data_IF_875317813604
#
_entry.id   IF_875317813604
#
_cell.length_a   1.000
_cell.length_b   1.000
_cell.length_c   1.000
_cell.angle_alpha   90.00
_cell.angle_beta   90.00
_cell.angle_gamma   90.00
#
_symmetry.space_group_name_H-M   'P 1'
#
loop_
_entity.id
_entity.type
_entity.pdbx_description
1 polymer ?
#
# COMPACT_ATOMS: atom_id res chain seq x y z
N UNK A 1 22.23 -77.10 -35.29
CA UNK A 1 22.53 -77.10 -36.70
C UNK A 1 22.61 -75.87 -37.13
N UNK A 2 24.19 -75.59 -36.63
CA UNK A 2 24.50 -75.60 -38.35
C UNK A 2 23.73 -73.90 -39.11
N UNK A 3 24.11 -72.70 -39.61
CA UNK A 3 25.33 -72.00 -39.73
C UNK A 3 25.67 -70.73 -40.05
N UNK A 4 26.23 -69.36 -39.80
CA UNK A 4 26.67 -69.10 -40.65
C UNK A 4 27.86 -68.05 -39.99
N UNK A 5 28.97 -68.44 -40.94
CA UNK A 5 30.21 -67.92 -40.87
C UNK A 5 29.97 -66.22 -41.46
N UNK A 6 30.76 -65.37 -41.33
CA UNK A 6 31.39 -64.38 -42.29
C UNK A 6 32.87 -63.25 -41.24
N UNK A 7 33.63 -63.63 -41.71
CA UNK A 7 34.90 -62.92 -41.85
C UNK A 7 35.07 -61.44 -40.93
N UNK A 8 35.76 -61.66 -39.51
CA UNK A 8 36.64 -60.78 -39.71
C UNK A 8 37.61 -59.94 -40.53
N UNK A 9 37.54 -58.97 -40.79
CA UNK A 9 38.93 -57.86 -40.42
C UNK A 9 38.83 -56.67 -41.11
N UNK A 10 39.16 -55.88 -40.17
CA UNK A 10 39.86 -54.61 -40.67
C UNK A 10 39.32 -53.26 -41.23
N UNK A 11 39.26 -52.21 -41.38
CA UNK A 11 39.70 -50.93 -41.46
C UNK A 11 39.34 -49.80 -40.66
N UNK A 12 40.15 -49.56 -39.74
CA UNK A 12 41.03 -47.96 -39.40
C UNK A 12 40.08 -46.70 -39.66
N UNK A 13 40.26 -45.85 -38.45
CA UNK A 13 40.44 -44.61 -38.45
C UNK A 13 38.91 -43.79 -38.86
N UNK A 14 38.48 -42.82 -38.24
CA UNK A 14 38.44 -41.90 -37.61
C UNK A 14 37.72 -41.14 -36.76
N UNK A 15 37.83 -39.97 -35.59
CA UNK A 15 37.42 -39.13 -34.81
C UNK A 15 35.75 -38.82 -35.86
N UNK A 16 34.76 -38.86 -34.63
CA UNK A 16 34.09 -37.51 -34.46
C UNK A 16 34.19 -37.55 -32.97
N UNK A 17 34.46 -36.80 -32.37
CA UNK A 17 34.05 -36.59 -30.67
C UNK A 17 32.65 -35.55 -30.75
N UNK A 18 31.51 -36.70 -30.26
CA UNK A 18 30.12 -35.70 -30.16
C UNK A 18 30.35 -35.32 -28.37
N UNK A 19 30.77 -33.93 -28.07
CA UNK A 19 30.44 -33.80 -26.49
C UNK A 19 29.28 -33.23 -26.74
N UNK A 20 27.95 -34.17 -26.30
CA UNK A 20 27.17 -33.56 -26.18
C UNK A 20 26.73 -34.05 -24.57
N UNK A 21 26.40 -32.73 -23.37
CA UNK A 21 26.57 -32.33 -22.02
C UNK A 21 26.12 -31.36 -21.30
N UNK A 22 25.06 -31.62 -20.77
CA UNK A 22 23.92 -30.36 -20.46
C UNK A 22 23.26 -29.45 -21.13
N UNK A 23 21.83 -29.73 -20.99
CA UNK A 23 20.69 -29.18 -20.75
C UNK A 23 20.28 -28.60 -19.68
N UNK A 24 20.34 -27.84 -18.85
CA UNK A 24 20.19 -28.06 -17.38
C UNK A 24 18.87 -26.65 -17.94
N UNK A 25 17.46 -27.35 -17.54
CA UNK A 25 16.22 -26.90 -17.48
C UNK A 25 16.34 -26.31 -16.33
N UNK A 26 16.48 -24.77 -16.19
CA UNK A 26 16.21 -23.73 -15.44
C UNK A 26 14.48 -23.57 -15.40
N UNK A 27 14.10 -24.23 -14.50
CA UNK A 27 12.33 -24.04 -14.31
C UNK A 27 12.45 -22.78 -13.93
N UNK A 28 12.03 -21.66 -14.81
CA UNK A 28 12.03 -20.22 -14.54
C UNK A 28 10.49 -20.42 -13.57
N UNK A 29 10.69 -19.88 -11.93
CA UNK A 29 9.70 -19.66 -11.12
C UNK A 29 10.03 -17.88 -11.52
N UNK A 30 8.80 -17.63 -12.11
CA UNK A 30 8.37 -16.58 -12.40
C UNK A 30 7.56 -16.57 -11.14
N UNK A 31 8.79 -15.14 -10.47
CA UNK A 31 8.15 -14.42 -9.77
C UNK A 31 7.66 -13.35 -9.97
N UNK A 32 5.93 -14.14 -10.42
CA UNK A 32 4.99 -12.37 -10.24
C UNK A 32 5.22 -11.56 -9.84
N UNK A 33 5.57 -10.27 -10.09
CA UNK A 33 5.43 -9.14 -9.65
C UNK A 33 3.79 -8.93 -8.35
N UNK A 34 3.92 -8.78 -7.19
CA UNK A 34 2.34 -8.68 -6.65
C UNK A 34 2.33 -7.33 -7.15
N UNK A 35 1.45 -7.17 -8.18
CA UNK A 35 0.66 -6.02 -8.55
C UNK A 35 -0.28 -5.91 -6.97
N UNK A 36 0.33 -4.34 -6.69
CA UNK A 36 -0.10 -3.86 -5.28
C UNK A 36 -1.18 -3.65 -6.03
N UNK A 37 -2.62 -4.13 -5.41
CA UNK A 37 -4.06 -3.34 -6.10
C UNK A 37 -3.74 -1.47 -5.29
N UNK A 38 -4.22 -0.88 -6.54
CA UNK A 38 -3.87 0.37 -5.97
C UNK A 38 -4.94 0.71 -5.03
N UNK A 39 -4.26 0.95 -3.50
CA UNK A 39 -4.84 1.30 -2.45
C UNK A 39 -5.09 2.41 -1.91
N UNK A 40 -6.08 2.17 -1.64
CA UNK A 40 -6.73 4.21 -0.68
C UNK A 40 -5.11 4.28 -0.12
N UNK A 41 -5.39 6.04 -0.40
CA UNK A 41 -4.67 6.81 0.61
C UNK A 41 -4.75 8.22 1.59
N UNK A 42 -4.40 8.27 2.67
CA UNK A 42 -4.69 9.26 3.47
C UNK A 42 -3.64 10.03 3.89
N UNK A 43 -3.62 11.79 3.91
CA UNK A 43 -3.07 12.43 4.10
C UNK A 43 -3.99 13.22 5.28
N UNK A 44 -2.42 13.52 6.46
CA UNK A 44 -3.12 14.72 7.51
C UNK A 44 -2.19 15.49 8.02
N UNK A 45 -2.35 16.67 7.45
CA UNK A 45 -1.17 17.90 7.65
C UNK A 45 -1.78 18.78 8.10
N UNK A 46 -0.90 19.85 8.54
CA UNK A 46 -1.08 20.99 9.35
C UNK A 46 -0.93 22.26 8.25
N UNK A 47 -2.06 22.99 8.00
CA UNK A 47 -2.16 24.10 7.38
C UNK A 47 -1.50 25.39 7.73
N UNK A 48 -2.06 25.64 9.32
CA UNK A 48 -2.17 27.12 9.59
C UNK A 48 -1.75 26.60 11.20
N UNK A 49 -0.79 27.32 12.33
CA UNK A 49 -0.72 27.56 13.39
C UNK A 49 -0.57 28.38 14.06
N UNK A 50 -1.14 28.47 15.32
CA UNK A 50 -0.79 29.97 16.05
C UNK A 50 -1.09 29.46 17.38
N UNK A 51 -0.52 30.84 18.34
CA UNK A 51 -0.18 30.90 19.73
C UNK A 51 -1.04 29.49 20.43
N UNK A 52 -2.64 29.44 20.12
CA UNK A 52 -3.93 28.42 20.81
C UNK A 52 -4.59 27.79 20.06
N UNK A 53 -4.16 27.64 18.78
CA UNK A 53 -4.83 26.55 17.85
C UNK A 53 -4.15 26.34 16.47
N UNK A 54 -4.75 25.47 15.85
CA UNK A 54 -4.10 25.14 14.44
C UNK A 54 -5.38 24.60 13.40
N UNK A 55 -5.38 24.69 12.19
CA UNK A 55 -5.98 23.93 11.14
C UNK A 55 -4.90 23.10 10.50
N UNK A 56 -5.66 21.58 10.48
CA UNK A 56 -5.20 20.79 9.52
C UNK A 56 -6.10 20.57 8.41
N UNK A 57 -5.79 19.80 7.27
CA UNK A 57 -6.67 18.90 6.29
C UNK A 57 -6.01 17.80 6.05
N UNK A 58 -7.54 17.28 6.12
CA UNK A 58 -6.73 15.78 5.62
C UNK A 58 -7.52 15.23 3.76
N UNK A 59 -7.08 14.38 3.23
CA UNK A 59 -7.13 14.16 2.13
C UNK A 59 -7.57 12.43 2.00
N UNK A 60 -8.51 11.90 1.63
CA UNK A 60 -8.25 10.73 1.70
C UNK A 60 -8.64 9.98 0.01
N UNK A 61 -7.76 9.43 -0.63
CA UNK A 61 -7.89 9.10 -2.16
C UNK A 61 -7.85 7.39 -1.93
N UNK A 62 -8.99 7.10 -3.12
CA UNK A 62 -8.96 6.17 -3.46
C UNK A 62 -8.57 5.70 -5.34
N UNK A 63 -7.73 5.19 -4.67
CA UNK A 63 -6.58 4.80 -6.22
C UNK A 63 -6.88 3.38 -6.29
N UNK A 64 -7.75 2.64 -6.28
CA UNK A 64 -8.15 1.51 -6.60
C UNK A 64 -9.56 1.62 -7.76
N UNK A 65 -10.05 0.40 -8.19
CA UNK A 65 -11.27 0.24 -9.28
C UNK A 65 -12.29 -0.05 -8.94
N UNK A 66 -12.27 -0.28 -7.38
CA UNK A 66 -13.90 0.02 -6.27
C UNK A 66 -13.75 1.08 -5.98
N UNK A 67 -14.99 1.31 -5.31
CA UNK A 67 -15.78 2.32 -4.88
C UNK A 67 -14.98 2.53 -2.77
N UNK A 68 -14.78 3.30 -2.69
CA UNK A 68 -14.36 3.51 -1.24
C UNK A 68 -15.41 3.86 -0.73
N UNK A 69 -16.42 3.03 0.31
CA UNK A 69 -17.20 3.46 1.33
C UNK A 69 -17.16 3.71 2.44
N UNK A 70 -17.25 4.42 3.80
CA UNK A 70 -17.39 4.17 4.83
C UNK A 70 -16.22 4.67 5.63
N UNK A 71 -15.00 5.40 4.78
CA UNK A 71 -13.83 5.60 5.88
C UNK A 71 -13.56 6.02 6.84
N UNK A 72 -12.71 5.53 7.41
CA UNK A 72 -12.26 5.73 8.52
C UNK A 72 -10.75 7.03 8.59
N UNK A 73 -10.76 7.53 9.19
CA UNK A 73 -9.12 8.27 9.37
C UNK A 73 -9.13 8.22 10.82
N UNK A 74 -8.06 7.70 11.87
CA UNK A 74 -7.82 7.27 13.11
C UNK A 74 -6.41 8.07 13.11
N UNK A 75 -6.03 8.80 13.90
CA UNK A 75 -4.99 9.34 14.26
C UNK A 75 -4.71 9.81 16.23
N UNK A 76 -3.81 9.94 16.57
CA UNK A 76 -3.52 10.09 17.91
C UNK A 76 -2.97 11.62 18.45
N UNK A 77 -3.78 12.47 19.15
CA UNK A 77 -2.95 13.58 19.08
C UNK A 77 -2.27 14.02 20.40
N UNK A 78 -1.06 14.54 20.36
CA UNK A 78 0.12 14.88 21.05
C UNK A 78 -1.16 15.49 22.64
N UNK A 79 -0.28 15.26 23.70
CA UNK A 79 -0.69 16.18 24.87
C UNK A 79 -0.38 17.29 24.28
N UNK A 80 -1.36 18.64 25.68
CA UNK A 80 -1.37 20.00 25.05
C UNK A 80 -2.12 20.31 23.67
N UNK A 81 -2.78 19.54 22.65
CA UNK A 81 -3.82 19.63 21.49
C UNK A 81 -5.06 18.65 21.78
N UNK A 82 -5.82 19.61 21.20
CA UNK A 82 -7.31 18.60 20.99
C UNK A 82 -8.20 19.18 19.70
N UNK A 83 -9.09 18.41 18.96
CA UNK A 83 -9.75 19.01 17.91
C UNK A 83 -10.84 19.66 19.09
N UNK A 84 -11.41 20.73 18.41
CA UNK A 84 -12.32 21.70 18.51
C UNK A 84 -13.56 21.42 17.93
N UNK A 85 -13.75 21.57 16.44
CA UNK A 85 -14.70 20.48 15.17
C UNK A 85 -14.05 20.69 14.19
N UNK A 86 -14.68 19.89 12.85
CA UNK A 86 -14.37 19.26 12.13
C UNK A 86 -15.52 19.63 11.09
N UNK A 87 -14.96 19.87 9.67
CA UNK A 87 -15.78 20.19 8.63
C UNK A 87 -15.77 19.08 7.29
N UNK A 88 -16.71 18.82 6.56
CA UNK A 88 -16.43 17.27 5.82
C UNK A 88 -16.22 16.17 6.55
N UNK A 89 -16.41 15.96 7.93
CA UNK A 89 -16.49 14.90 8.68
C UNK A 89 -16.72 15.05 9.66
N UNK A 90 -17.80 13.96 10.04
CA UNK A 90 -17.59 13.83 11.81
C UNK A 90 -16.27 12.89 12.42
N UNK A 91 -16.33 13.90 14.22
CA UNK A 91 -15.04 13.12 14.64
C UNK A 91 -15.82 13.06 15.97
N UNK A 92 -14.92 11.38 16.34
CA UNK A 92 -15.34 10.63 17.67
C UNK A 92 -13.91 10.80 18.61
N UNK A 93 -13.63 10.82 19.93
CA UNK A 93 -12.86 10.83 20.37
C UNK A 93 -12.52 9.93 21.62
N UNK A 94 -12.12 9.05 22.28
CA UNK A 94 -11.64 8.05 23.23
C UNK A 94 -10.29 8.71 23.66
N UNK A 95 -10.12 9.32 24.48
CA UNK A 95 -8.22 9.66 25.47
C UNK A 95 -8.01 11.09 23.96
N UNK A 96 -6.81 10.44 24.07
CA UNK A 96 -6.04 11.33 22.74
C UNK A 96 -6.10 10.37 21.21
N UNK A 97 -7.03 9.89 21.25
CA UNK A 97 -7.00 8.69 20.03
C UNK A 97 -8.57 9.66 19.11
N UNK A 98 -8.67 10.42 18.04
CA UNK A 98 -9.23 10.20 17.28
C UNK A 98 -10.03 9.60 15.90
N UNK A 99 -11.09 9.51 15.66
CA UNK A 99 -11.24 8.97 14.90
C UNK A 99 -12.64 10.11 13.67
N UNK A 100 -11.68 9.87 12.58
CA UNK A 100 -12.87 10.80 11.54
C UNK A 100 -13.65 9.75 10.44
N UNK A 101 -14.71 10.35 10.40
CA UNK A 101 -15.57 9.39 9.28
C UNK A 101 -16.25 10.63 8.50
N UNK A 102 -16.71 10.03 7.18
CA UNK A 102 -17.25 10.58 6.26
C UNK A 102 -18.72 11.73 6.31
N UNK A 103 -19.02 12.69 6.04
CA UNK A 103 -20.00 13.29 6.19
C UNK A 103 -21.11 12.64 4.76
N UNK A 104 -22.27 13.32 4.88
CA UNK A 104 -23.12 12.51 4.02
C UNK A 104 -22.89 12.44 2.77
N UNK A 105 -22.37 13.42 2.10
CA UNK A 105 -22.29 13.93 0.72
C UNK A 105 -20.46 13.12 0.15
N UNK A 106 -19.82 12.74 1.26
CA UNK A 106 -18.38 12.38 0.89
C UNK A 106 -18.37 10.53 1.32
N UNK A 107 -19.18 10.04 1.75
CA UNK A 107 -19.73 8.75 2.26
C UNK A 107 -18.75 7.76 1.20
N UNK A 108 -18.50 8.20 0.04
CA UNK A 108 -18.47 6.99 -0.93
C UNK A 108 -17.50 7.92 -2.25
N UNK A 109 -16.31 7.28 -1.92
CA UNK A 109 -15.38 7.93 -3.05
C UNK A 109 -15.13 6.98 -4.10
N UNK A 110 -15.45 7.31 -5.72
CA UNK A 110 -15.47 6.49 -6.73
C UNK A 110 -14.41 6.81 -7.02
N UNK A 111 -13.80 5.57 -7.70
CA UNK A 111 -12.90 4.91 -8.39
C UNK A 111 -11.75 6.13 -8.85
N UNK A 112 -10.78 6.76 -8.37
CA UNK A 112 -9.51 7.54 -8.61
C UNK A 112 -10.19 8.93 -8.19
N UNK A 113 -11.33 9.43 -7.22
CA UNK A 113 -11.65 10.01 -6.24
C UNK A 113 -11.10 10.36 -4.95
N UNK A 114 -11.37 11.80 -4.35
CA UNK A 114 -10.71 12.08 -3.39
C UNK A 114 -12.51 11.93 -2.44
N UNK A 115 -12.06 12.28 -1.25
CA UNK A 115 -12.74 13.18 -0.58
C UNK A 115 -12.14 14.41 0.71
N UNK A 116 -12.06 15.23 0.70
CA UNK A 116 -11.24 16.47 1.28
C UNK A 116 -12.04 17.22 2.66
N UNK A 117 -11.19 17.39 3.84
CA UNK A 117 -11.88 17.94 4.81
C UNK A 117 -10.69 19.06 5.91
N UNK A 118 -11.33 19.08 6.84
CA UNK A 118 -10.26 19.23 7.88
C UNK A 118 -10.80 19.64 9.47
N UNK A 119 -9.93 19.92 10.04
CA UNK A 119 -9.97 20.24 11.41
C UNK A 119 -9.73 21.39 11.91
N UNK A 120 -10.14 21.60 13.15
CA UNK A 120 -9.92 23.21 13.82
C UNK A 120 -9.64 23.02 15.17
N UNK A 121 -8.47 22.54 16.11
CA UNK A 121 -8.06 22.32 17.32
C UNK A 121 -7.51 23.60 18.08
N UNK A 122 -7.28 23.28 19.08
CA UNK A 122 -6.63 23.99 20.24
C UNK A 122 -5.57 23.52 20.94
N UNK A 123 -4.79 24.09 20.72
CA UNK A 123 -3.49 23.89 21.64
C UNK A 123 -2.84 24.56 22.26
N UNK A 124 -1.87 24.24 23.45
CA UNK A 124 -0.97 24.98 24.75
C UNK A 124 0.16 24.58 24.63
N UNK A 125 1.36 25.23 24.17
CA UNK A 125 2.49 24.76 23.96
C UNK A 125 3.04 25.08 22.84
N UNK A 126 3.60 24.42 22.43
CA UNK A 126 4.19 24.00 20.90
C UNK A 126 3.13 23.29 19.95
N UNK A 127 3.36 23.32 18.94
CA UNK A 127 2.57 22.47 18.01
C UNK A 127 3.47 21.15 17.58
N UNK A 128 2.99 20.20 17.72
CA UNK A 128 3.08 18.59 17.06
C UNK A 128 2.16 17.66 16.78
N UNK A 129 2.33 17.45 15.38
CA UNK A 129 1.67 16.78 14.43
C UNK A 129 0.96 15.73 14.74
N UNK A 130 -0.20 15.26 14.33
CA UNK A 130 -0.90 13.95 14.95
C UNK A 130 0.08 12.82 14.55
N UNK A 131 -0.15 11.67 15.32
CA UNK A 131 0.98 10.82 15.12
C UNK A 131 -0.19 9.20 15.09
N UNK A 132 0.46 8.08 14.35
CA UNK A 132 -0.46 6.88 14.30
C UNK A 132 -1.77 7.04 13.46
N UNK A 133 -1.37 7.52 12.33
CA UNK A 133 -2.33 8.01 11.38
C UNK A 133 -2.80 6.74 10.06
N UNK A 134 -3.74 6.48 10.23
CA UNK A 134 -4.27 5.15 9.95
C UNK A 134 -5.29 5.18 9.02
N UNK A 135 -5.50 4.75 7.69
CA UNK A 135 -6.97 4.85 7.18
C UNK A 135 -7.66 3.51 6.76
N UNK A 136 -8.91 2.56 7.39
CA UNK A 136 -9.29 2.06 7.68
C UNK A 136 -8.80 0.86 8.04
N UNK A 137 -8.20 1.32 9.47
CA UNK A 137 -6.80 0.59 9.89
C UNK A 137 -5.76 -0.35 9.75
N UNK A 138 -5.77 -0.01 8.16
CA UNK A 138 -5.04 -0.50 7.16
C UNK A 138 -3.57 -0.04 6.72
N UNK A 139 -4.04 1.25 6.08
CA UNK A 139 -3.21 2.14 5.25
C UNK A 139 -2.79 3.54 6.16
N UNK A 140 -1.70 3.38 6.71
CA UNK A 140 -0.76 4.35 7.09
C UNK A 140 -0.96 5.53 6.07
N UNK A 141 -1.06 6.89 6.99
CA UNK A 141 -0.85 8.29 6.15
C UNK A 141 0.47 8.30 5.63
N UNK A 142 0.57 9.34 4.79
CA UNK A 142 1.72 9.60 4.06
C UNK A 142 1.86 11.40 4.28
#
# INVERSE_FOLDING_TARGET
MDRQKNHVKRWRTALHATVSALMVAILGLAISPAAHAAAATATLSVAHTWQTGFIANFTVTNASMAPLSDWKLEFDMPPGQSVLHTWNSTVTQSGTHYVLTPANWNRVIAPGGSATGGLRGVLTGSYSPPANCVLNGQYPCT
#
